data_IF_092051460505
#
_entry.id   IF_092051460505
#
_cell.length_a   1.000
_cell.length_b   1.000
_cell.length_c   1.000
_cell.angle_alpha   90.00
_cell.angle_beta   90.00
_cell.angle_gamma   90.00
#
_symmetry.space_group_name_H-M   'P 1'
#
loop_
_entity.id
_entity.type
_entity.pdbx_description
1 polymer ?
#
# COMPACT_ATOMS: atom_id res chain seq x y z
N UNK A 1 -43.63 -6.54 0.84
CA UNK A 1 -41.95 -6.44 1.79
C UNK A 1 -41.13 -5.25 0.87
N UNK A 2 -40.52 -4.34 1.23
CA UNK A 2 -39.39 -3.74 0.99
C UNK A 2 -37.78 -4.43 1.66
N UNK A 3 -37.38 -5.07 0.06
CA UNK A 3 -36.58 -5.64 0.85
C UNK A 3 -35.03 -4.73 1.37
N UNK A 4 -35.11 -5.23 2.58
CA UNK A 4 -34.55 -4.06 3.32
C UNK A 4 -32.50 -4.74 2.80
N UNK A 5 -32.15 -3.56 2.21
CA UNK A 5 -30.63 -3.82 1.94
C UNK A 5 -29.40 -4.14 2.94
N UNK A 6 -29.07 -5.27 2.87
CA UNK A 6 -28.08 -5.86 4.27
C UNK A 6 -27.06 -4.58 4.61
N UNK A 7 -26.78 -3.87 3.49
CA UNK A 7 -26.14 -2.86 3.92
C UNK A 7 -26.12 -1.60 3.60
N UNK A 8 -25.75 -0.47 4.06
CA UNK A 8 -25.80 0.90 3.27
C UNK A 8 -25.28 1.58 2.19
N UNK A 9 -23.89 0.74 2.20
CA UNK A 9 -22.69 0.84 1.55
C UNK A 9 -21.83 -0.29 1.11
N UNK A 10 -21.95 -0.55 -0.38
CA UNK A 10 -20.86 -1.93 -0.65
C UNK A 10 -19.55 -1.58 -1.37
N UNK A 11 -18.29 -1.71 -1.35
CA UNK A 11 -17.26 -1.31 -1.53
C UNK A 11 -16.14 -2.46 -2.15
N UNK A 12 -15.99 -2.33 -3.47
CA UNK A 12 -15.11 -3.02 -3.92
C UNK A 12 -13.79 -2.87 -4.22
N UNK A 13 -12.86 -3.22 -3.61
CA UNK A 13 -11.52 -2.24 -2.99
C UNK A 13 -10.51 -3.50 -4.26
N UNK A 14 -9.74 -3.23 -5.08
CA UNK A 14 -8.70 -4.15 -5.68
C UNK A 14 -7.66 -4.58 -4.97
N UNK A 15 -6.45 -5.87 -5.38
CA UNK A 15 -5.29 -5.53 -5.20
C UNK A 15 -4.73 -5.24 -6.31
N UNK A 16 -3.85 -5.32 -6.22
CA UNK A 16 -2.42 -4.62 -7.47
C UNK A 16 -1.40 -5.68 -7.79
N UNK A 17 -0.57 -5.30 -8.74
CA UNK A 17 0.56 -6.29 -9.28
C UNK A 17 1.31 -5.12 -9.22
N UNK A 18 2.91 -5.56 -9.33
CA UNK A 18 3.83 -3.97 -9.73
C UNK A 18 4.61 -4.83 -10.98
N UNK A 19 4.33 -3.77 -12.23
CA UNK A 19 5.37 -4.55 -13.30
C UNK A 19 6.74 -4.65 -12.78
N UNK A 20 7.31 -3.22 -12.57
CA UNK A 20 8.58 -3.34 -12.12
C UNK A 20 8.98 -1.92 -11.27
N UNK A 21 9.67 -2.18 -10.44
CA UNK A 21 10.12 -0.91 -9.56
C UNK A 21 10.01 -1.80 -8.05
N UNK A 22 10.57 -2.53 -7.85
CA UNK A 22 10.67 -3.51 -6.71
C UNK A 22 11.45 -2.59 -5.91
N UNK A 23 10.52 -2.12 -4.53
CA UNK A 23 11.76 -1.71 -3.63
C UNK A 23 12.14 -0.43 -3.60
N UNK A 24 11.80 0.09 -5.07
CA UNK A 24 11.81 1.46 -5.19
C UNK A 24 11.44 2.73 -4.23
N UNK A 25 9.80 2.16 -4.06
CA UNK A 25 8.50 3.06 -3.40
C UNK A 25 8.89 4.06 -2.26
N UNK A 26 9.85 3.03 -1.14
CA UNK A 26 10.74 3.89 -0.41
C UNK A 26 12.03 4.33 -0.27
N UNK A 27 12.66 4.69 -1.31
CA UNK A 27 13.56 4.72 -2.28
C UNK A 27 13.42 6.15 -2.75
N UNK A 28 12.00 6.66 -2.70
CA UNK A 28 12.16 7.99 -3.81
C UNK A 28 11.79 7.62 -5.56
N UNK A 29 11.86 6.16 -5.53
CA UNK A 29 11.93 6.77 -7.66
C UNK A 29 10.34 6.26 -7.91
N UNK A 30 10.67 5.58 -9.09
CA UNK A 30 9.22 5.47 -9.97
C UNK A 30 9.06 4.13 -9.52
N UNK A 31 7.76 3.94 -9.86
CA UNK A 31 7.11 2.65 -9.83
C UNK A 31 5.81 2.04 -11.03
N UNK A 32 5.61 0.77 -11.24
CA UNK A 32 4.95 1.04 -12.31
C UNK A 32 3.84 -0.08 -12.30
N UNK A 33 2.82 -0.03 -10.79
CA UNK A 33 1.89 -0.72 -10.72
C UNK A 33 0.66 -0.89 -11.26
N UNK A 34 -0.31 -1.67 -11.18
CA UNK A 34 -1.43 -1.82 -11.77
C UNK A 34 -2.73 -2.37 -10.73
N UNK A 35 -3.78 -1.57 -10.42
CA UNK A 35 -4.97 -2.51 -9.89
C UNK A 35 -5.43 -3.58 -10.72
N UNK A 36 -5.52 -4.57 -9.93
CA UNK A 36 -6.41 -5.95 -10.75
C UNK A 36 -7.70 -6.25 -10.29
N UNK A 37 -8.15 -6.99 -11.33
CA UNK A 37 -9.44 -7.40 -11.20
C UNK A 37 -10.23 -8.34 -9.53
N UNK A 38 -9.36 -9.21 -8.92
CA UNK A 38 -9.14 -9.36 -7.55
C UNK A 38 -9.66 -8.42 -6.45
N UNK A 39 -10.17 -8.43 -5.98
CA UNK A 39 -11.17 -7.59 -4.61
C UNK A 39 -11.04 -7.92 -3.39
N UNK A 40 -11.20 -6.78 -2.82
CA UNK A 40 -12.01 -7.36 -0.74
C UNK A 40 -13.48 -6.65 -0.99
N UNK A 41 -14.47 -7.22 -1.20
CA UNK A 41 -15.46 -6.32 -1.06
C UNK A 41 -16.19 -6.42 0.77
N UNK A 42 -16.15 -5.05 0.83
CA UNK A 42 -16.57 -4.41 2.29
C UNK A 42 -17.92 -4.02 2.00
N UNK A 43 -18.81 -4.11 3.17
CA UNK A 43 -19.97 -4.17 3.14
C UNK A 43 -20.23 -3.23 4.56
N UNK A 44 -21.05 -2.13 4.50
CA UNK A 44 -20.80 -0.82 5.99
C UNK A 44 -22.62 -0.92 6.28
N UNK A 45 -22.39 -0.78 7.23
CA UNK A 45 -24.06 -0.58 7.72
C UNK A 45 -23.94 0.67 9.12
N UNK A 46 -24.31 1.74 9.24
CA UNK A 46 -24.39 2.71 10.08
C UNK A 46 -25.14 2.25 11.45
N UNK A 47 -25.12 2.53 12.79
CA UNK A 47 -25.31 2.36 13.13
C UNK A 47 -25.83 3.71 14.63
N UNK A 48 -26.43 3.33 15.79
CA UNK A 48 -26.70 4.47 16.86
C UNK A 48 -25.31 3.99 17.77
N UNK A 49 -24.84 4.80 18.26
CA UNK A 49 -24.28 4.40 19.28
C UNK A 49 -22.58 4.81 19.28
N UNK A 50 -21.15 4.26 19.95
CA UNK A 50 -20.09 4.10 19.55
C UNK A 50 -19.52 2.42 19.35
N UNK A 51 -20.31 1.44 19.56
CA UNK A 51 -19.35 -0.20 19.59
C UNK A 51 -19.49 -0.17 17.56
N UNK A 52 -18.69 -0.36 17.74
CA UNK A 52 -18.30 -0.90 15.61
C UNK A 52 -18.17 -2.21 15.85
N UNK A 53 -18.85 -3.53 14.50
CA UNK A 53 -18.63 -4.41 14.91
C UNK A 53 -18.08 -4.83 13.79
N UNK A 54 -16.66 -5.46 13.69
CA UNK A 54 -16.15 -5.66 12.38
C UNK A 54 -16.14 -7.62 11.74
N UNK A 55 -16.58 -7.87 10.75
CA UNK A 55 -16.51 -9.34 10.62
C UNK A 55 -16.24 -9.89 9.61
N UNK A 56 -15.36 -10.77 8.99
CA UNK A 56 -14.33 -11.27 8.10
C UNK A 56 -15.29 -12.69 8.12
N UNK A 57 -15.52 -13.20 6.94
CA UNK A 57 -15.72 -14.54 6.36
C UNK A 57 -15.18 -15.72 6.61
N UNK A 58 -13.77 -14.80 6.40
CA UNK A 58 -12.08 -15.91 6.39
C UNK A 58 -11.33 -16.02 7.54
N UNK A 59 -11.69 -14.92 8.89
CA UNK A 59 -11.20 -14.70 10.37
C UNK A 59 -12.36 -14.70 10.94
N UNK A 60 -11.98 -14.75 12.46
CA UNK A 60 -12.90 -14.33 13.48
C UNK A 60 -13.05 -12.60 13.69
N UNK A 61 -14.62 -11.75 13.59
CA UNK A 61 -14.62 -10.80 13.90
C UNK A 61 -14.52 -10.19 15.75
N UNK A 62 -14.31 -9.13 15.28
CA UNK A 62 -14.10 -8.34 16.56
C UNK A 62 -15.29 -7.17 16.93
N UNK A 63 -15.02 -6.69 18.07
CA UNK A 63 -15.47 -4.86 18.32
C UNK A 63 -14.45 -4.24 18.97
N UNK A 64 -15.29 -3.20 18.22
CA UNK A 64 -14.20 -2.18 19.72
C UNK A 64 -15.03 -0.69 19.79
N UNK A 65 -14.87 0.07 20.65
CA UNK A 65 -15.88 1.39 20.63
C UNK A 65 -14.80 2.72 20.78
N UNK A 66 -15.26 3.35 19.62
CA UNK A 66 -14.85 4.85 19.03
C UNK A 66 -15.15 6.20 20.41
N UNK A 67 -15.26 5.81 21.71
CA UNK A 67 -15.07 6.35 22.76
C UNK A 67 -13.77 6.15 23.42
N UNK A 68 -13.16 4.77 23.29
CA UNK A 68 -12.11 4.20 24.02
C UNK A 68 -10.64 4.83 23.30
N UNK A 69 -9.92 4.60 23.95
CA UNK A 69 -8.72 5.06 23.15
C UNK A 69 -7.97 3.80 22.03
N UNK A 70 -7.97 3.97 20.60
CA UNK A 70 -7.39 3.37 19.51
C UNK A 70 -6.41 2.92 19.93
N UNK A 71 -5.85 1.62 20.05
CA UNK A 71 -4.29 0.97 20.64
C UNK A 71 -4.66 -0.33 19.89
N UNK A 72 -2.97 -0.64 19.05
CA UNK A 72 -2.63 -1.88 18.49
C UNK A 72 -3.41 -2.94 19.33
N UNK A 73 -3.99 -4.31 18.34
CA UNK A 73 -4.27 -5.10 19.23
C UNK A 73 -3.17 -6.15 19.07
N UNK A 74 -3.07 -7.28 19.96
CA UNK A 74 -1.81 -8.33 20.20
C UNK A 74 -1.09 -8.86 18.66
N UNK A 75 0.19 -8.79 18.14
CA UNK A 75 0.78 -8.47 17.42
C UNK A 75 0.44 -9.75 16.08
N UNK A 76 0.13 -9.12 15.53
CA UNK A 76 0.13 -9.89 13.91
C UNK A 76 -1.61 -9.89 13.31
N UNK A 77 -2.50 -9.07 14.70
CA UNK A 77 -4.03 -9.21 14.65
C UNK A 77 -4.71 -8.83 13.37
N UNK A 78 -5.29 -9.19 12.40
CA UNK A 78 -5.69 -8.48 10.90
C UNK A 78 -6.24 -7.37 10.87
N UNK A 79 -7.17 -7.22 12.00
CA UNK A 79 -7.81 -5.85 12.73
C UNK A 79 -7.09 -4.61 13.11
N UNK A 80 -5.53 -4.80 13.18
CA UNK A 80 -4.96 -3.69 13.14
C UNK A 80 -5.03 -3.02 12.08
N UNK A 81 -4.92 -3.15 10.81
CA UNK A 81 -5.38 -2.75 9.84
C UNK A 81 -6.37 -1.75 9.08
N UNK A 82 -7.65 -2.49 9.89
CA UNK A 82 -9.14 -1.87 9.96
C UNK A 82 -8.66 -0.84 11.55
N UNK A 83 -8.27 -1.03 12.28
CA UNK A 83 -8.34 0.39 13.49
C UNK A 83 -7.57 0.99 13.44
N UNK A 84 -6.63 0.99 12.63
CA UNK A 84 -5.08 1.93 11.94
C UNK A 84 -5.66 2.91 11.17
N UNK A 85 -6.60 2.85 10.59
CA UNK A 85 -7.55 3.47 9.56
C UNK A 85 -8.52 4.26 10.17
N UNK A 86 -8.76 3.58 11.35
CA UNK A 86 -10.36 4.71 12.00
C UNK A 86 -9.35 5.59 12.66
N UNK A 87 -8.55 5.10 13.37
CA UNK A 87 -7.45 5.89 14.26
C UNK A 87 -7.20 7.26 13.19
N UNK A 88 -6.81 7.34 12.01
CA UNK A 88 -6.25 7.71 10.84
C UNK A 88 -7.04 8.90 10.59
N UNK A 89 -8.61 8.28 11.07
CA UNK A 89 -9.23 9.19 10.31
C UNK A 89 -10.02 9.92 11.13
N UNK A 90 -9.95 9.77 12.78
CA UNK A 90 -10.26 10.16 13.41
C UNK A 90 -9.76 11.40 13.88
N UNK A 91 -8.09 11.12 13.76
CA UNK A 91 -6.79 12.77 13.89
C UNK A 91 -7.72 13.53 13.11
N UNK A 92 -7.78 13.05 11.91
CA UNK A 92 -8.36 13.93 10.87
C UNK A 92 -9.62 15.06 10.81
N UNK A 93 -10.75 14.09 11.07
CA UNK A 93 -11.58 14.28 11.29
C UNK A 93 -12.61 13.57 12.43
N UNK A 94 -12.12 14.36 13.69
CA UNK A 94 -12.85 14.04 15.21
C UNK A 94 -14.46 14.01 15.00
N UNK A 95 -14.82 13.44 15.72
CA UNK A 95 -16.52 13.56 15.91
C UNK A 95 -17.32 13.34 14.81
N UNK A 96 -16.74 13.23 13.95
CA UNK A 96 -17.68 12.55 12.83
C UNK A 96 -18.24 11.10 12.01
N UNK A 97 -17.32 10.15 12.83
CA UNK A 97 -17.58 8.56 12.79
C UNK A 97 -18.78 8.37 14.06
N UNK A 98 -20.11 7.79 13.65
CA UNK A 98 -20.66 6.74 14.57
C UNK A 98 -20.18 5.52 14.48
N UNK A 99 -21.34 4.87 15.28
CA UNK A 99 -20.95 3.64 15.34
C UNK A 99 -21.66 2.77 13.69
N UNK A 100 -20.81 1.81 13.29
CA UNK A 100 -20.77 0.81 12.14
C UNK A 100 -20.57 -0.56 12.15
N UNK A 101 -21.42 -1.18 11.36
CA UNK A 101 -21.13 -2.98 11.15
C UNK A 101 -20.01 -2.46 9.90
N UNK A 102 -19.24 -3.52 10.13
CA UNK A 102 -18.46 -3.70 8.14
C UNK A 102 -18.50 -5.49 8.57
N UNK A 103 -19.03 -6.18 7.22
CA UNK A 103 -18.44 -6.80 6.88
C UNK A 103 -17.72 -7.48 5.47
N UNK A 104 -16.57 -8.20 5.88
CA UNK A 104 -15.58 -8.20 4.88
C UNK A 104 -15.65 -9.83 4.15
N UNK A 105 -15.30 -9.91 2.86
CA UNK A 105 -15.20 -11.15 2.29
C UNK A 105 -13.56 -10.44 0.65
N UNK A 106 -13.01 -11.38 0.57
CA UNK A 106 -12.12 -11.02 0.18
C UNK A 106 -11.90 -12.36 -0.81
N UNK A 107 -11.58 -11.93 -2.52
CA UNK A 107 -11.49 -13.52 -3.29
C UNK A 107 -9.70 -13.11 -3.74
N UNK A 108 -9.43 -12.23 -3.29
CA UNK A 108 -7.76 -11.86 -3.05
C UNK A 108 -7.23 -13.15 -1.93
N UNK A 109 -5.82 -13.74 -3.08
CA UNK A 109 -5.63 -15.33 -1.79
C UNK A 109 -4.50 -14.53 -1.29
N UNK A 110 -5.01 -15.22 -0.11
CA UNK A 110 -4.01 -14.02 1.37
C UNK A 110 -2.01 -14.56 1.34
N UNK A 111 -1.78 -13.56 1.68
CA UNK A 111 0.10 -13.89 1.35
C UNK A 111 0.65 -13.99 0.19
N UNK A 112 -0.20 -13.46 -0.36
CA UNK A 112 0.14 -13.83 -2.17
C UNK A 112 1.29 -12.54 -2.77
N UNK A 113 1.39 -12.00 -2.13
CA UNK A 113 1.73 -10.52 -2.53
C UNK A 113 1.30 -9.58 -3.04
N UNK A 114 -0.13 -9.79 -4.19
CA UNK A 114 -0.80 -9.18 -4.15
C UNK A 114 -1.67 -7.58 -3.31
N UNK A 115 -1.00 -7.15 -2.72
CA UNK A 115 -1.54 -6.35 -1.64
C UNK A 115 -2.95 -6.33 -0.84
N UNK A 116 -3.47 -7.22 -0.36
CA UNK A 116 -4.73 -7.57 0.51
C UNK A 116 -4.80 -6.47 1.98
N UNK A 117 -3.53 -6.60 2.00
CA UNK A 117 -3.69 -5.16 3.17
C UNK A 117 -3.79 -4.03 2.93
N UNK A 118 -3.09 -3.46 1.97
CA UNK A 118 -3.72 -2.51 0.98
C UNK A 118 -5.37 -1.93 0.70
N UNK A 119 -5.36 -3.48 -0.02
CA UNK A 119 -7.04 -3.06 -0.39
C UNK A 119 -7.62 -3.21 0.69
N UNK A 120 -7.94 -3.79 1.83
CA UNK A 120 -8.83 -3.85 3.15
C UNK A 120 -8.00 -1.90 3.47
N UNK A 121 -7.32 -1.28 3.98
CA UNK A 121 -7.10 -0.45 4.19
C UNK A 121 -7.91 0.58 3.39
N UNK A 122 -7.30 0.66 2.14
CA UNK A 122 -8.19 1.69 1.30
C UNK A 122 -9.32 1.34 1.31
N UNK A 123 -10.28 0.53 1.07
CA UNK A 123 -11.50 -0.27 0.83
C UNK A 123 -11.79 0.02 2.01
N UNK A 124 -11.84 0.14 3.46
CA UNK A 124 -12.45 0.89 4.52
C UNK A 124 -12.01 2.18 4.93
N UNK A 125 -11.34 2.91 4.61
CA UNK A 125 -10.86 4.22 4.19
C UNK A 125 -11.94 5.21 3.06
N UNK A 126 -11.98 4.51 2.07
CA UNK A 126 -12.93 5.09 1.09
C UNK A 126 -14.53 4.66 1.52
N UNK A 127 -14.70 3.63 2.23
CA UNK A 127 -16.22 3.14 2.69
C UNK A 127 -16.72 4.50 3.49
N UNK A 128 -15.68 4.50 4.86
CA UNK A 128 -16.04 5.60 5.97
C UNK A 128 -15.98 6.79 5.24
N UNK A 129 -15.16 7.03 4.37
CA UNK A 129 -15.55 8.50 3.75
C UNK A 129 -16.63 8.53 3.11
N UNK A 130 -17.21 7.38 2.08
CA UNK A 130 -18.59 7.39 1.48
C UNK A 130 -19.63 7.87 2.63
N UNK A 131 -19.39 6.59 3.61
CA UNK A 131 -20.63 6.40 4.39
C UNK A 131 -20.62 7.54 5.49
N UNK A 132 -19.95 8.60 6.12
CA UNK A 132 -19.93 9.17 6.58
C UNK A 132 -19.40 10.82 5.85
N UNK A 133 -19.50 10.89 4.92
CA UNK A 133 -19.22 11.71 4.27
C UNK A 133 -18.12 12.83 4.82
N UNK A 134 -16.87 12.38 5.04
CA UNK A 134 -16.02 12.62 5.96
C UNK A 134 -14.89 13.83 5.06
N UNK A 135 -15.31 14.00 3.50
CA UNK A 135 -14.46 15.27 2.26
C UNK A 135 -12.86 14.42 2.79
N UNK A 136 -12.56 13.37 2.60
CA UNK A 136 -10.77 13.31 2.43
C UNK A 136 -11.30 13.19 1.18
N UNK A 137 -9.95 13.46 0.66
CA UNK A 137 -9.28 13.53 -0.61
C UNK A 137 -8.75 11.93 -0.75
N UNK A 138 -8.31 11.84 -2.08
CA UNK A 138 -7.81 9.87 -2.37
C UNK A 138 -6.45 10.52 -1.59
N UNK A 139 -5.52 11.39 -1.86
CA UNK A 139 -4.58 11.17 -0.84
C UNK A 139 -4.40 11.29 0.55
N UNK A 140 -5.28 11.98 1.00
CA UNK A 140 -5.55 11.69 2.62
C UNK A 140 -5.21 10.06 2.76
N UNK A 141 -6.66 9.73 2.11
CA UNK A 141 -7.24 8.08 2.31
C UNK A 141 -5.31 7.68 1.92
N UNK A 142 -4.79 7.43 1.12
CA UNK A 142 -3.69 6.64 0.58
C UNK A 142 -2.66 6.68 1.89
N UNK A 143 -2.72 8.27 2.26
CA UNK A 143 -1.75 8.57 3.73
C UNK A 143 -2.10 7.99 5.08
N UNK A 144 -3.32 7.82 5.03
CA UNK A 144 -3.97 7.14 6.34
C UNK A 144 -3.85 5.82 6.10
N UNK A 145 -4.02 4.89 5.03
CA UNK A 145 -3.88 3.65 5.15
C UNK A 145 -2.35 3.13 4.84
N UNK A 146 -1.54 3.77 4.31
CA UNK A 146 0.15 3.48 4.36
C UNK A 146 0.23 4.05 6.06
N UNK A 147 0.18 4.57 6.64
CA UNK A 147 0.22 5.07 7.80
C UNK A 147 -0.20 3.73 9.32
N UNK A 148 -2.24 3.66 8.80
CA UNK A 148 -1.87 2.20 9.52
C UNK A 148 -0.97 1.07 9.58
N UNK A 149 -0.87 0.67 8.26
CA UNK A 149 0.47 -0.21 8.55
C UNK A 149 1.66 0.28 8.87
N UNK A 150 2.39 1.11 8.89
CA UNK A 150 3.41 1.96 9.59
C UNK A 150 3.20 1.60 11.22
N UNK A 151 2.03 2.26 11.76
CA UNK A 151 1.68 2.68 13.39
C UNK A 151 0.76 1.32 14.08
N UNK A 152 0.36 0.63 12.87
CA UNK A 152 -0.30 -0.65 13.77
C UNK A 152 0.12 -1.87 13.53
N UNK A 153 0.63 -2.27 12.14
CA UNK A 153 1.15 -3.14 11.47
C UNK A 153 2.63 -3.73 12.07
N UNK A 154 3.08 -2.81 11.56
CA UNK A 154 4.78 -2.22 12.20
C UNK A 154 5.80 -2.84 10.83
N UNK A 155 4.77 -2.77 9.95
CA UNK A 155 5.23 -2.99 8.40
C UNK A 155 6.02 -1.35 7.76
N UNK A 156 6.86 -1.14 7.71
CA UNK A 156 7.40 0.56 7.43
C UNK A 156 7.46 0.42 5.44
N UNK A 157 6.22 -0.25 5.27
CA UNK A 157 5.97 -0.08 3.27
C UNK A 157 5.94 1.57 2.87
N UNK A 158 6.60 1.56 1.41
CA UNK A 158 6.06 2.29 0.99
C UNK A 158 5.05 3.07 0.46
N UNK A 159 4.58 3.65 -0.40
CA UNK A 159 3.32 4.22 -0.58
C UNK A 159 2.68 3.66 -2.17
N UNK A 160 3.34 2.42 -2.49
CA UNK A 160 3.34 2.12 -4.01
C UNK A 160 1.46 1.23 -3.74
N UNK A 161 1.34 0.91 -2.89
CA UNK A 161 0.53 -0.32 -2.76
C UNK A 161 -1.03 0.36 -2.74
N UNK A 162 -1.16 1.27 -1.60
CA UNK A 162 -2.44 2.31 -0.95
C UNK A 162 -2.46 2.71 -2.51
N UNK A 163 -1.30 3.41 -3.30
CA UNK A 163 -1.67 4.40 -3.69
C UNK A 163 -2.00 3.61 -5.59
N UNK A 164 -1.78 2.71 -5.48
CA UNK A 164 -2.46 1.93 -6.83
C UNK A 164 -3.42 1.20 -6.94
N UNK A 165 -3.91 0.49 -5.35
CA UNK A 165 -5.40 0.51 -5.16
C UNK A 165 -6.55 1.27 -5.08
N UNK A 166 -5.92 2.74 -4.50
CA UNK A 166 -6.81 3.66 -4.92
C UNK A 166 -7.22 4.87 -6.15
N UNK A 167 -5.86 4.76 -6.91
CA UNK A 167 -5.52 5.41 -7.98
C UNK A 167 -5.55 4.60 -9.68
N UNK A 168 -5.91 3.31 -8.97
CA UNK A 168 -6.06 2.16 -10.55
C UNK A 168 -7.02 2.51 -11.00
N UNK A 169 -6.70 2.07 -12.42
CA UNK A 169 -7.89 2.47 -13.44
C UNK A 169 -7.71 1.15 -14.42
N UNK A 170 -8.83 1.06 -14.77
CA UNK A 170 -8.95 -0.30 -16.27
C UNK A 170 -8.22 -0.01 -17.25
N UNK A 171 -7.22 -1.53 -17.38
CA UNK A 171 -6.38 -1.16 -18.68
C UNK A 171 -5.25 0.01 -18.88
N UNK A 172 -4.58 0.32 -17.32
CA UNK A 172 -4.25 1.63 -17.25
C UNK A 172 -2.90 0.78 -15.98
N UNK A 173 -2.23 0.86 -16.24
CA UNK A 173 -0.55 1.09 -15.47
C UNK A 173 -0.60 2.78 -15.07
N UNK A 174 0.24 2.76 -13.70
CA UNK A 174 0.45 3.86 -13.04
C UNK A 174 1.71 4.30 -12.77
N UNK A 175 2.23 4.91 -13.50
CA UNK A 175 3.59 5.28 -13.61
C UNK A 175 3.84 5.96 -12.30
N UNK A 176 3.96 5.79 -11.26
CA UNK A 176 4.17 7.15 -10.06
C UNK A 176 5.86 6.99 -9.35
N UNK A 177 6.00 8.32 -9.66
CA UNK A 177 7.26 8.91 -8.72
C UNK A 177 6.26 8.96 -7.01
N UNK A 178 7.23 8.44 -6.36
CA UNK A 178 7.03 7.98 -4.89
C UNK A 178 7.23 9.23 -3.97
N UNK A 179 8.52 9.80 -4.51
CA UNK A 179 9.18 11.62 -3.90
C UNK A 179 7.96 12.06 -3.99
N UNK A 180 7.52 13.28 -5.21
CA UNK A 180 6.49 13.63 -5.57
C UNK A 180 5.21 14.00 -5.14
N UNK A 181 4.48 12.28 -6.22
CA UNK A 181 3.68 11.82 -5.78
C UNK A 181 2.69 11.80 -7.34
N UNK A 182 3.95 12.39 -8.05
CA UNK A 182 3.17 13.00 -9.61
C UNK A 182 2.96 11.06 -10.24
N UNK A 183 2.00 11.31 -11.12
CA UNK A 183 1.84 9.91 -11.88
C UNK A 183 1.33 10.10 -13.08
N UNK A 184 1.35 9.52 -14.06
CA UNK A 184 0.86 9.47 -15.19
C UNK A 184 0.01 7.72 -15.49
N UNK A 185 -1.10 7.69 -15.54
CA UNK A 185 -1.70 6.62 -16.22
C UNK A 185 -1.63 6.20 -17.50
N UNK A 186 -0.82 4.78 -17.85
CA UNK A 186 -0.27 4.74 -19.32
C UNK A 186 -1.00 3.09 -19.79
N UNK A 187 -1.93 3.41 -21.02
CA UNK A 187 -2.13 2.45 -21.11
C UNK A 187 -1.36 1.42 -21.69
N UNK A 188 -2.37 0.05 -20.58
CA UNK A 188 -1.65 -1.39 -20.94
C UNK A 188 -2.50 -1.84 -21.73
N UNK A 189 -2.68 -2.00 -22.77
CA UNK A 189 -2.84 -2.70 -23.93
C UNK A 189 -1.65 -4.05 -24.01
N UNK A 190 -1.76 -4.82 -23.54
CA UNK A 190 -0.93 -6.22 -23.77
C UNK A 190 -1.32 -7.26 -24.66
N UNK A 191 -2.21 -7.01 -25.13
CA UNK A 191 -2.71 -8.20 -26.08
C UNK A 191 -1.69 -8.78 -27.50
N UNK A 192 -1.61 -9.91 -27.61
CA UNK A 192 -2.55 -10.67 -27.42
C UNK A 192 -1.80 -11.33 -25.94
N UNK A 193 -1.11 -10.84 -25.20
CA UNK A 193 -0.25 -11.59 -23.76
C UNK A 193 -1.46 -11.42 -22.68
N UNK A 194 -1.24 -12.36 -21.90
CA UNK A 194 -1.81 -11.92 -20.49
C UNK A 194 -0.79 -12.23 -19.53
N UNK A 195 -1.18 -11.28 -18.27
CA UNK A 195 -0.36 -11.39 -17.12
C UNK A 195 -0.89 -12.93 -16.54
N UNK A 196 0.19 -13.57 -15.67
CA UNK A 196 -0.03 -14.70 -14.97
C UNK A 196 0.41 -14.80 -13.95
N UNK A 197 -0.39 -14.93 -12.76
CA UNK A 197 0.15 -14.58 -11.46
C UNK A 197 0.37 -16.44 -10.72
N UNK A 198 1.83 -16.26 -10.51
CA UNK A 198 1.92 -17.87 -9.68
C UNK A 198 1.62 -17.93 -8.50
N UNK A 199 0.84 -18.21 -7.26
CA UNK A 199 1.29 -18.36 -5.96
C UNK A 199 2.39 -19.23 -5.71
N UNK A 200 3.44 -19.25 -4.93
CA UNK A 200 4.59 -20.40 -4.66
C UNK A 200 4.34 -20.67 -3.41
N UNK A 201 2.74 -20.64 -2.79
CA UNK A 201 2.99 -20.80 -1.08
C UNK A 201 3.74 -20.27 -0.08
N UNK A 202 4.75 -19.54 -0.36
CA UNK A 202 5.60 -18.82 0.83
C UNK A 202 4.86 -17.99 1.44
N UNK A 203 4.64 -18.33 2.98
CA UNK A 203 3.93 -17.21 3.51
C UNK A 203 4.83 -16.50 4.19
N UNK A 204 4.27 -15.08 3.27
CA UNK A 204 5.02 -13.75 3.89
C UNK A 204 4.46 -13.13 5.21
N UNK A 205 4.95 -13.10 6.24
CA UNK A 205 4.77 -12.28 7.34
C UNK A 205 5.78 -11.08 7.55
N UNK A 206 4.77 -9.94 6.87
CA UNK A 206 5.15 -8.86 6.31
C UNK A 206 5.47 -8.01 6.98
N UNK A 207 5.07 -8.25 8.52
CA UNK A 207 5.55 -7.38 9.72
C UNK A 207 6.76 -7.94 10.50
N UNK A 208 7.38 -9.14 10.06
CA UNK A 208 8.80 -9.75 10.63
C UNK A 208 9.61 -9.62 10.18
N UNK A 209 10.66 -8.79 9.29
CA UNK A 209 12.08 -8.76 9.06
C UNK A 209 12.69 -8.26 8.21
N UNK A 210 12.11 -9.01 7.19
CA UNK A 210 13.43 -9.31 5.42
C UNK A 210 12.83 -7.56 5.01
N UNK A 211 11.75 -7.35 4.64
CA UNK A 211 11.11 -6.03 4.27
C UNK A 211 11.98 -4.96 4.79
N UNK A 212 11.46 -5.11 6.42
CA UNK A 212 12.07 -3.67 7.21
C UNK A 212 13.78 -3.59 7.32
N UNK A 213 14.67 -4.84 7.09
CA UNK A 213 15.87 -5.09 7.26
C UNK A 213 16.45 -4.63 5.69
N UNK A 214 15.81 -5.13 4.49
CA UNK A 214 15.88 -4.17 3.20
C UNK A 214 15.72 -3.08 3.28
N UNK A 215 15.10 -2.43 3.53
CA UNK A 215 14.78 -0.95 4.08
C UNK A 215 15.79 -0.18 4.58
N UNK A 216 16.60 -0.84 6.09
CA UNK A 216 16.80 -0.24 6.95
C UNK A 216 18.61 -0.39 6.09
N UNK A 217 18.55 -1.10 5.03
CA UNK A 217 20.15 -1.40 4.67
C UNK A 217 20.20 -0.32 3.39
N UNK A 218 18.89 0.58 2.57
CA UNK A 218 18.57 1.24 1.89
C UNK A 218 18.69 2.90 2.45
N UNK A 219 18.63 2.60 3.99
CA UNK A 219 19.02 3.78 4.70
C UNK A 219 20.02 3.97 5.05
N UNK A 220 20.49 2.78 5.65
CA UNK A 220 22.48 2.95 5.89
C UNK A 220 23.50 2.92 4.41
N UNK A 221 22.51 2.86 3.21
CA UNK A 221 23.46 3.05 1.68
C UNK A 221 23.56 4.58 2.10
N UNK A 222 22.36 5.07 1.94
CA UNK A 222 21.74 6.35 2.09
C UNK A 222 22.56 7.02 2.59
N UNK A 223 22.86 7.24 4.36
CA UNK A 223 23.58 8.07 5.32
C UNK A 223 25.16 7.65 4.57
N UNK A 224 25.29 6.87 4.17
CA UNK A 224 26.81 6.22 3.79
C UNK A 224 27.24 7.45 2.38
N UNK A 225 26.57 7.10 1.68
CA UNK A 225 26.41 8.38 0.40
C UNK A 225 26.36 10.16 0.75
N UNK A 226 25.67 10.31 1.37
CA UNK A 226 24.81 11.97 2.21
C UNK A 226 26.04 12.40 2.91
N UNK A 227 27.56 11.36 3.24
CA UNK A 227 28.77 11.95 4.30
C UNK A 227 29.68 12.33 3.32
N UNK A 228 29.44 11.95 1.74
CA UNK A 228 30.38 12.32 0.85
C UNK A 228 29.49 13.52 -0.42
N UNK A 229 28.41 13.20 0.07
CA UNK A 229 27.28 13.60 -1.33
C UNK A 229 25.80 14.15 -0.64
N UNK A 230 25.77 15.35 0.41
CA UNK A 230 24.54 15.54 1.03
C UNK A 230 23.55 16.50 -0.20
N UNK A 231 23.40 16.30 -1.30
CA UNK A 231 22.50 16.70 -2.31
C UNK A 231 21.30 15.90 -1.96
N UNK A 232 21.81 14.40 -2.20
CA UNK A 232 20.98 13.52 -2.90
C UNK A 232 19.91 13.07 -1.23
N UNK A 233 18.71 13.56 -1.98
CA UNK A 233 17.87 13.11 -0.59
C UNK A 233 17.59 11.53 -1.06
N UNK A 234 16.98 10.91 -1.38
CA UNK A 234 16.94 9.50 -2.16
C UNK A 234 17.99 9.03 -2.53
N UNK A 235 17.72 7.45 -2.21
CA UNK A 235 18.82 6.54 -3.14
C UNK A 235 18.46 6.39 -4.46
N UNK A 236 16.95 6.25 -4.86
CA UNK A 236 16.87 6.03 -6.86
C UNK A 236 17.33 7.03 -7.03
N UNK A 237 17.59 8.20 -6.37
CA UNK A 237 18.54 9.79 -7.26
C UNK A 237 19.94 9.53 -7.47
N UNK A 238 20.31 8.82 -6.85
CA UNK A 238 21.99 8.51 -6.79
C UNK A 238 22.37 7.89 -8.08
N UNK A 239 23.29 8.44 -9.14
CA UNK A 239 24.35 7.73 -10.03
C UNK A 239 24.54 6.24 -9.14
N UNK A 240 24.83 5.40 -10.06
CA UNK A 240 25.62 4.24 -10.02
C UNK A 240 27.10 4.15 -10.33
N UNK A 241 27.66 5.14 -10.63
CA UNK A 241 29.19 5.24 -10.40
C UNK A 241 29.53 5.77 -9.30
N UNK A 242 28.19 6.87 -8.70
CA UNK A 242 28.41 7.13 -6.88
C UNK A 242 28.49 6.11 -5.89
N UNK A 243 27.79 5.60 -6.70
CA UNK A 243 27.78 3.75 -5.64
C UNK A 243 28.88 3.22 -5.51
N UNK A 244 29.37 3.12 -7.12
CA UNK A 244 30.52 2.17 -7.50
C UNK A 244 31.79 2.90 -6.49
N UNK A 245 31.91 3.87 -7.04
CA UNK A 245 33.24 4.68 -6.10
C UNK A 245 33.07 4.60 -4.47
N UNK A 246 31.99 4.56 -3.82
CA UNK A 246 31.99 4.52 -2.56
C UNK A 246 31.44 2.81 -2.19
N UNK A 247 32.30 2.17 -3.10
CA UNK A 247 31.97 0.38 -2.83
C UNK A 247 32.45 0.05 -1.82
N UNK A 248 33.91 0.53 -1.00
CA UNK A 248 34.60 -0.24 0.19
C UNK A 248 34.31 0.48 1.18
N UNK A 249 33.43 1.19 1.36
CA UNK A 249 32.53 1.69 2.52
C UNK A 249 31.36 1.26 2.86
N UNK A 250 31.41 0.49 2.16
CA UNK A 250 29.59 -0.25 2.31
C UNK A 250 29.75 -1.75 2.69
N UNK A 251 29.22 -2.43 3.32
CA UNK A 251 29.62 -3.82 3.61
C UNK A 251 28.59 -4.70 2.47
N UNK A 252 29.18 -5.54 1.68
CA UNK A 252 28.90 -6.68 0.74
C UNK A 252 26.85 -6.65 0.35
N UNK A 253 26.14 -6.89 1.47
CA UNK A 253 24.77 -6.58 1.55
C UNK A 253 23.91 -5.26 1.08
N UNK A 254 24.53 -3.93 1.75
CA UNK A 254 24.00 -2.95 1.72
C UNK A 254 24.36 -2.56 0.21
N UNK A 255 25.94 -2.75 -0.25
CA UNK A 255 26.37 -2.32 -1.91
C UNK A 255 25.58 -2.86 -2.59
N UNK A 256 24.91 -4.22 -2.91
CA UNK A 256 24.43 -5.00 -3.62
C UNK A 256 22.38 -3.95 -3.62
N UNK A 257 22.14 -4.06 -2.43
CA UNK A 257 20.76 -3.12 -2.02
C UNK A 257 20.56 -2.15 -2.67
N UNK A 258 21.89 -1.43 -2.19
CA UNK A 258 22.16 0.04 -2.84
C UNK A 258 22.31 -0.03 -4.53
N UNK A 259 23.43 -0.77 -4.79
CA UNK A 259 23.04 -1.01 -6.52
C UNK A 259 21.68 -1.53 -6.96
N UNK A 260 21.02 -2.38 -6.40
CA UNK A 260 20.35 -2.60 -7.01
C UNK A 260 18.96 -1.35 -7.17
N UNK A 261 18.70 -0.85 -6.30
CA UNK A 261 17.99 0.26 -6.52
C UNK A 261 18.21 1.25 -7.58
N UNK A 262 19.02 1.29 -7.72
CA UNK A 262 19.80 2.78 -8.69
C UNK A 262 19.72 2.16 -9.89
N UNK A 263 20.01 0.33 -10.41
CA UNK A 263 19.38 -0.25 -11.38
C UNK A 263 17.91 -0.51 -11.72
N UNK A 264 17.30 -0.62 -10.79
CA UNK A 264 15.81 -1.09 -10.82
C UNK A 264 15.49 0.31 -11.44
N UNK A 265 16.02 1.50 -10.63
CA UNK A 265 14.98 3.16 -11.41
C UNK A 265 15.20 3.03 -12.56
N UNK A 266 16.57 2.95 -12.88
CA UNK A 266 16.43 3.21 -14.20
C UNK A 266 16.01 1.80 -15.16
N UNK A 267 16.02 0.92 -14.17
CA UNK A 267 14.93 -0.29 -15.73
C UNK A 267 13.48 -0.13 -15.55
N UNK A 268 12.64 1.00 -14.45
CA UNK A 268 11.38 0.77 -14.11
C UNK A 268 11.34 2.44 -15.68
N UNK A 269 12.26 3.39 -15.08
CA UNK A 269 11.94 4.64 -16.30
C UNK A 269 12.38 3.99 -17.85
N UNK A 270 13.14 2.72 -18.20
CA UNK A 270 13.15 2.76 -19.76
C UNK A 270 11.86 1.85 -19.80
N UNK A 271 11.26 0.95 -18.93
CA UNK A 271 10.24 0.30 -19.24
C UNK A 271 9.03 1.19 -19.27
N UNK A 272 8.84 2.09 -18.94
CA UNK A 272 7.84 3.10 -19.12
C UNK A 272 7.84 3.69 -20.11
N UNK A 273 8.83 3.78 -20.61
CA UNK A 273 9.03 4.53 -22.11
C UNK A 273 8.57 3.44 -23.33
N UNK A 274 8.90 2.56 -23.33
CA UNK A 274 8.57 1.29 -24.13
C UNK A 274 7.39 0.98 -24.18
N UNK A 275 6.77 1.20 -22.87
CA UNK A 275 5.58 0.88 -23.14
C UNK A 275 4.40 2.03 -23.59
N UNK A 276 4.74 3.32 -23.01
CA UNK A 276 4.37 4.68 -24.03
C UNK A 276 4.50 4.43 -25.32
N UNK A 277 5.52 3.80 -25.70
CA UNK A 277 5.29 4.04 -27.90
C UNK A 277 4.60 2.43 -28.02
N UNK A 278 4.71 2.00 -27.03
CA UNK A 278 3.92 0.63 -27.52
C UNK A 278 4.87 -0.60 -28.74
N UNK A 279 6.10 -0.49 -27.62
CA UNK A 279 6.84 -1.70 -28.06
C UNK A 279 7.08 -2.65 -26.67
#
# INVERSE_FOLDING_TARGET
>A
MVATNKFDLTVQSPGRINLIGEHIDYNGGHVLPAAINLNITIGFKKKTGSVCHITSKSTDGFLFNLEEPIKPKSNNHWGNYVIGVIDGILKLRPNLLSAFDCEIESNLPIGSGISSSAALECGIAFGLNELFNLDLTDLDRIKIAQKAEHDFVGTKCGIMDQFAVTMGQKKKLILLNCETLDYQLIPADINPYKIVLLNTNVAHNLASSEYNLRREDCEKALKIIQSHFPEYKHLAEVPLDIIKTLEKEFDEVVFKRATYVVEEENRTQMASKVIQNGE
#
